data_IF_303464628246
#
_entry.id   IF_303464628246
#
_cell.length_a   1.000
_cell.length_b   1.000
_cell.length_c   1.000
_cell.angle_alpha   90.00
_cell.angle_beta   90.00
_cell.angle_gamma   90.00
#
_symmetry.space_group_name_H-M   'P 1'
#
loop_
_entity.id
_entity.type
_entity.pdbx_description
1 polymer ?
#
# COMPACT_ATOMS: atom_id res chain seq x y z
N UNK A 1 9.22 42.37 -8.45
CA UNK A 1 9.09 42.62 -7.11
C UNK A 1 7.44 41.51 -6.89
N UNK A 2 6.77 40.96 -8.10
CA UNK A 2 5.81 40.25 -7.93
C UNK A 2 6.49 38.56 -7.33
N UNK A 3 7.62 38.06 -8.25
CA UNK A 3 8.55 37.01 -7.68
C UNK A 3 8.96 36.77 -6.37
N UNK A 4 8.78 37.93 -5.56
CA UNK A 4 9.50 37.78 -4.31
C UNK A 4 8.01 38.29 -3.39
N UNK A 5 7.29 38.43 -3.38
CA UNK A 5 6.00 38.56 -2.93
C UNK A 5 5.00 37.08 -2.88
N UNK A 6 5.31 36.53 -4.50
CA UNK A 6 4.78 35.22 -4.72
C UNK A 6 5.44 34.57 -3.21
N UNK A 7 6.74 33.91 -3.86
CA UNK A 7 7.42 32.99 -2.49
C UNK A 7 7.64 33.72 -1.53
N UNK A 8 7.00 35.11 -0.97
CA UNK A 8 6.84 35.23 0.68
C UNK A 8 5.30 34.50 0.86
N UNK A 9 4.40 34.84 0.01
CA UNK A 9 3.20 34.26 -0.10
C UNK A 9 3.03 32.56 0.19
N UNK A 10 3.42 32.39 -0.87
CA UNK A 10 4.03 30.54 -0.89
C UNK A 10 4.59 29.99 0.73
N UNK A 11 5.56 30.85 1.19
CA UNK A 11 6.67 30.30 2.30
C UNK A 11 5.60 30.99 3.39
N UNK A 12 4.65 31.55 3.68
CA UNK A 12 3.42 31.67 4.58
C UNK A 12 2.20 30.92 4.83
N UNK A 13 1.94 29.95 3.83
CA UNK A 13 1.02 29.48 3.45
C UNK A 13 1.45 28.05 3.86
N UNK A 14 2.40 27.39 3.30
CA UNK A 14 3.50 26.43 3.76
C UNK A 14 3.56 26.74 5.31
N UNK A 15 4.18 27.68 6.20
CA UNK A 15 4.00 27.78 7.53
C UNK A 15 2.20 27.55 8.29
N UNK A 16 1.64 28.07 7.37
CA UNK A 16 0.25 28.11 7.69
C UNK A 16 -0.39 26.58 7.61
N UNK A 17 0.53 25.46 6.93
CA UNK A 17 -0.51 24.35 6.66
C UNK A 17 0.35 23.62 7.28
N UNK A 18 1.65 23.75 7.66
CA UNK A 18 2.61 22.87 8.06
C UNK A 18 2.18 23.63 9.78
N UNK A 19 1.74 24.45 9.88
CA UNK A 19 1.21 25.25 11.77
C UNK A 19 -0.17 24.24 11.67
N UNK A 20 -0.95 24.29 10.81
CA UNK A 20 -2.09 23.63 10.93
C UNK A 20 -2.44 22.11 11.22
N UNK A 21 -1.52 21.42 10.42
CA UNK A 21 -1.29 19.94 10.68
C UNK A 21 -0.45 19.95 11.44
N UNK A 22 0.33 20.75 12.39
CA UNK A 22 0.86 20.21 13.87
C UNK A 22 -0.21 20.62 14.65
N UNK A 23 -0.62 21.29 14.77
CA UNK A 23 -2.16 21.79 15.58
C UNK A 23 -2.73 20.34 15.56
N UNK A 24 -3.09 19.67 14.52
CA UNK A 24 -4.47 18.78 14.86
C UNK A 24 -3.90 17.46 14.82
N UNK A 25 -2.41 17.08 14.63
CA UNK A 25 -1.83 15.61 14.99
C UNK A 25 -1.02 15.76 16.49
N UNK A 26 -1.01 14.37 16.93
CA UNK A 26 -0.17 14.10 18.12
C UNK A 26 1.48 14.22 17.13
N UNK A 27 2.29 14.29 18.62
CA UNK A 27 3.86 14.68 17.85
C UNK A 27 4.31 13.05 17.20
N UNK A 28 3.28 12.29 18.08
CA UNK A 28 3.79 10.88 17.21
C UNK A 28 3.23 10.64 15.99
N UNK A 29 2.02 10.68 15.84
CA UNK A 29 1.43 10.70 14.42
C UNK A 29 2.25 12.02 13.24
N UNK A 30 2.64 12.91 13.72
CA UNK A 30 3.18 13.75 12.58
C UNK A 30 5.02 13.10 12.63
N UNK A 31 5.55 12.61 13.44
CA UNK A 31 6.92 12.11 13.49
C UNK A 31 6.53 10.75 12.40
N UNK A 32 5.69 10.18 12.66
CA UNK A 32 5.73 8.59 11.78
C UNK A 32 5.18 9.14 10.05
N UNK A 33 4.29 10.13 10.11
CA UNK A 33 3.78 10.71 8.95
C UNK A 33 5.00 11.25 8.35
N UNK A 34 5.61 12.37 8.83
CA UNK A 34 6.38 13.20 7.47
C UNK A 34 7.66 13.36 8.41
N UNK A 35 8.40 12.93 9.35
CA UNK A 35 9.72 12.59 9.55
C UNK A 35 10.82 11.65 9.84
N UNK A 36 9.83 10.38 9.61
CA UNK A 36 10.53 9.55 9.95
C UNK A 36 10.60 8.72 8.22
N UNK A 37 11.62 8.66 7.89
CA UNK A 37 11.77 8.59 6.29
C UNK A 37 11.03 7.16 6.00
N UNK A 38 10.45 6.75 5.38
CA UNK A 38 9.97 5.46 4.64
C UNK A 38 11.49 4.86 4.54
N UNK A 39 11.17 3.51 4.82
CA UNK A 39 12.54 2.19 4.70
C UNK A 39 11.99 1.53 3.53
N UNK A 40 13.16 0.90 3.33
CA UNK A 40 12.91 -0.28 1.88
C UNK A 40 13.81 -0.78 2.26
N UNK A 41 12.66 -2.23 2.17
CA UNK A 41 13.98 -3.27 2.41
C UNK A 41 13.67 -4.57 1.37
N UNK A 42 14.34 -4.85 1.22
CA UNK A 42 14.64 -7.12 0.47
C UNK A 42 14.50 -7.34 1.57
N UNK A 43 13.27 -8.33 0.91
CA UNK A 43 12.70 -9.36 1.86
C UNK A 43 13.32 -10.55 1.45
N UNK A 44 14.78 -11.57 2.55
CA UNK A 44 15.45 -13.02 2.04
C UNK A 44 14.43 -13.64 2.14
N UNK A 45 14.54 -14.83 0.62
CA UNK A 45 13.76 -15.56 0.32
C UNK A 45 14.34 -16.65 -0.08
N UNK A 46 13.44 -17.88 0.22
CA UNK A 46 14.57 -19.63 -0.11
C UNK A 46 14.63 -19.81 -1.53
N UNK A 47 14.65 -20.87 -2.19
CA UNK A 47 14.62 -21.37 -3.13
C UNK A 47 13.23 -22.01 -3.36
N UNK A 48 12.49 -21.94 -2.93
CA UNK A 48 11.14 -22.32 -2.95
C UNK A 48 10.43 -21.03 -2.69
N UNK A 49 10.40 -20.19 -2.46
CA UNK A 49 10.24 -18.39 -2.33
C UNK A 49 9.63 -18.19 -1.29
N UNK A 50 9.80 -19.07 0.36
CA UNK A 50 8.86 -18.73 0.89
C UNK A 50 10.03 -17.89 2.09
N UNK A 51 9.74 -17.14 2.93
CA UNK A 51 10.43 -16.07 3.81
C UNK A 51 11.46 -16.69 4.34
N UNK A 52 13.02 -16.19 4.31
CA UNK A 52 13.92 -17.08 5.51
C UNK A 52 13.84 -16.37 6.86
N UNK A 53 13.66 -16.72 7.84
CA UNK A 53 13.55 -16.40 9.32
C UNK A 53 14.96 -16.60 9.73
N UNK A 54 15.21 -15.42 10.61
CA UNK A 54 16.59 -16.05 11.91
C UNK A 54 16.09 -17.18 12.56
N UNK A 55 17.02 -16.84 13.71
CA UNK A 55 16.60 -18.11 14.89
C UNK A 55 15.87 -17.82 15.90
N UNK A 56 15.20 -16.03 16.14
CA UNK A 56 13.86 -15.68 16.60
C UNK A 56 12.74 -16.21 15.64
N UNK A 57 12.69 -16.72 14.60
CA UNK A 57 11.65 -16.62 13.82
C UNK A 57 11.25 -15.24 13.01
N UNK A 58 12.31 -14.30 13.03
CA UNK A 58 11.71 -13.10 12.58
C UNK A 58 11.99 -13.11 11.25
N UNK A 59 11.33 -12.42 10.10
CA UNK A 59 12.33 -12.79 8.61
C UNK A 59 13.42 -11.69 8.62
N UNK A 60 14.21 -11.96 7.51
CA UNK A 60 15.41 -11.39 7.67
C UNK A 60 15.34 -10.67 6.18
N UNK A 61 15.69 -9.17 6.28
CA UNK A 61 15.36 -7.69 5.87
C UNK A 61 16.74 -7.19 5.70
N UNK A 62 17.06 -6.77 4.40
CA UNK A 62 17.89 -6.23 4.24
C UNK A 62 17.49 -4.61 3.52
N UNK A 63 17.37 -3.71 4.63
CA UNK A 63 17.38 -2.54 4.27
C UNK A 63 18.41 -1.79 3.00
N UNK A 64 17.90 -1.44 2.28
CA UNK A 64 18.27 -0.18 0.89
C UNK A 64 18.36 0.77 1.48
N UNK A 65 19.80 1.00 0.70
CA UNK A 65 20.04 2.76 0.89
C UNK A 65 19.12 3.54 0.05
N UNK A 66 19.38 5.21 0.27
CA UNK A 66 18.98 5.79 -0.70
C UNK A 66 19.59 5.85 -2.23
N UNK A 67 21.11 5.29 -2.57
CA UNK A 67 21.39 5.39 -3.73
C UNK A 67 21.31 3.89 -4.59
N UNK A 68 20.81 2.82 -3.61
CA UNK A 68 20.67 1.48 -4.21
C UNK A 68 19.06 1.45 -4.50
N UNK A 69 18.46 2.72 -4.17
CA UNK A 69 16.87 2.69 -4.60
C UNK A 69 16.40 2.78 -6.25
N UNK A 70 17.94 3.23 -6.81
CA UNK A 70 17.33 3.53 -8.09
C UNK A 70 18.39 2.30 -9.44
N UNK A 71 18.77 1.39 -8.63
CA UNK A 71 19.48 -0.02 -9.07
C UNK A 71 18.79 -1.31 -8.10
N UNK A 72 17.61 -1.29 -8.12
CA UNK A 72 16.72 -2.17 -7.51
C UNK A 72 16.68 -3.19 -8.90
N UNK A 73 16.86 -4.78 -8.24
CA UNK A 73 16.92 -5.32 -9.36
C UNK A 73 15.91 -6.21 -9.62
N UNK A 74 14.83 -6.11 -10.84
CA UNK A 74 13.86 -6.83 -11.21
C UNK A 74 14.49 -8.08 -11.82
N UNK A 75 13.77 -9.32 -11.47
CA UNK A 75 13.99 -10.81 -11.31
C UNK A 75 12.73 -11.41 -12.15
N UNK A 76 13.14 -12.61 -12.37
CA UNK A 76 12.20 -13.38 -13.21
C UNK A 76 11.83 -13.07 -14.38
N UNK A 77 10.56 -13.97 -15.02
CA UNK A 77 10.24 -13.58 -16.94
C UNK A 77 9.75 -12.29 -16.85
N UNK A 78 9.39 -11.91 -15.84
CA UNK A 78 7.89 -10.65 -16.60
C UNK A 78 9.20 -9.03 -16.36
N UNK A 79 10.19 -9.18 -15.36
CA UNK A 79 11.26 -8.65 -15.21
C UNK A 79 10.94 -7.53 -14.39
N UNK A 80 9.64 -7.27 -13.71
CA UNK A 80 9.10 -6.21 -12.81
C UNK A 80 9.43 -6.19 -11.58
N UNK A 81 9.34 -5.32 -11.21
CA UNK A 81 9.70 -5.05 -9.40
C UNK A 81 9.27 -5.32 -8.63
N UNK A 82 9.15 -6.05 -7.90
CA UNK A 82 7.83 -6.57 -6.62
C UNK A 82 7.98 -5.37 -5.70
N UNK A 83 7.09 -5.05 -5.42
CA UNK A 83 6.59 -3.86 -4.18
C UNK A 83 5.68 -4.15 -3.21
N UNK A 84 6.08 -3.79 -1.85
CA UNK A 84 4.35 -4.18 -1.06
C UNK A 84 4.67 -3.11 -0.11
N UNK A 85 3.12 -2.53 -0.03
CA UNK A 85 2.71 -1.53 1.57
C UNK A 85 2.11 -2.14 1.88
N UNK A 86 2.67 -2.20 3.51
CA UNK A 86 1.92 -2.30 4.82
C UNK A 86 0.78 -1.88 5.15
N UNK A 87 -0.07 -2.62 6.02
CA UNK A 87 -1.20 -1.67 7.23
C UNK A 87 -1.28 -1.11 8.15
N UNK A 88 -1.91 -0.67 9.22
CA UNK A 88 -1.62 -0.09 9.98
C UNK A 88 -1.23 -1.19 11.17
N UNK A 89 -0.54 -1.16 12.17
CA UNK A 89 0.08 -2.18 13.46
C UNK A 89 1.11 -2.93 12.84
N UNK A 90 1.88 -3.00 11.95
CA UNK A 90 2.75 -3.95 11.75
C UNK A 90 4.35 -3.33 12.07
N UNK A 91 4.84 -3.54 12.52
CA UNK A 91 6.14 -3.83 13.25
C UNK A 91 7.12 -4.27 12.13
N UNK A 92 8.71 -4.14 11.50
CA UNK A 92 9.02 -4.47 10.34
C UNK A 92 9.07 -5.87 9.91
N UNK A 93 9.19 -6.45 11.09
CA UNK A 93 8.77 -8.47 11.01
C UNK A 93 7.49 -8.92 10.60
N UNK A 94 6.26 -8.82 10.71
CA UNK A 94 4.88 -8.46 10.52
C UNK A 94 5.03 -8.14 9.14
N UNK A 95 5.55 -6.51 8.92
CA UNK A 95 5.36 -6.03 7.76
C UNK A 95 6.47 -7.00 6.67
N UNK A 96 7.16 -7.52 6.92
CA UNK A 96 8.32 -8.32 5.97
C UNK A 96 7.65 -9.60 5.63
N UNK A 97 7.08 -10.21 6.51
CA UNK A 97 6.32 -11.65 6.20
C UNK A 97 4.78 -11.67 5.14
N UNK A 98 4.60 -10.46 5.79
CA UNK A 98 2.83 -10.09 4.91
C UNK A 98 3.47 -9.49 3.58
N UNK A 99 4.34 -9.07 3.41
CA UNK A 99 4.90 -8.51 1.52
C UNK A 99 5.05 -9.87 0.97
N UNK A 100 5.65 -10.99 1.07
CA UNK A 100 5.96 -12.44 0.89
C UNK A 100 4.59 -13.31 0.42
N UNK A 101 4.12 -13.55 1.72
CA UNK A 101 2.93 -13.75 1.56
C UNK A 101 1.47 -13.46 0.70
N UNK A 102 1.33 -11.87 0.74
CA UNK A 102 0.70 -11.03 -0.09
C UNK A 102 0.85 -10.59 -1.45
N UNK A 103 2.09 -10.49 -1.56
CA UNK A 103 2.52 -10.06 -3.01
C UNK A 103 2.18 -11.58 -3.74
N UNK A 104 2.38 -12.55 -3.63
CA UNK A 104 2.37 -13.84 -4.32
C UNK A 104 3.22 -13.85 -5.42
N UNK A 105 4.82 -13.24 -5.32
CA UNK A 105 5.43 -12.78 -6.00
C UNK A 105 6.38 -14.63 -6.91
N UNK A 106 6.45 -14.44 -8.12
CA UNK A 106 6.82 -15.91 -8.40
C UNK A 106 8.26 -16.13 -7.11
N UNK A 107 8.53 -17.86 -7.66
CA UNK A 107 9.49 -18.52 -7.08
C UNK A 107 10.86 -18.20 -7.46
N UNK A 108 12.04 -17.39 -6.96
CA UNK A 108 13.15 -16.91 -7.76
C UNK A 108 13.30 -15.39 -8.25
N UNK A 109 12.15 -14.24 -7.84
CA UNK A 109 11.93 -13.31 -7.80
C UNK A 109 11.83 -12.84 -6.23
N UNK A 110 12.82 -11.55 -6.46
CA UNK A 110 12.70 -10.38 -5.42
C UNK A 110 11.66 -9.70 -4.68
N UNK A 111 11.18 -9.53 -3.53
CA UNK A 111 10.37 -9.04 -3.02
C UNK A 111 10.91 -7.50 -2.03
N UNK A 112 10.31 -6.66 -2.46
CA UNK A 112 11.25 -5.47 -1.22
C UNK A 112 9.13 -4.71 -1.28
N UNK A 113 9.99 -4.40 0.61
CA UNK A 113 8.84 -3.88 1.43
C UNK A 113 9.09 -2.06 1.70
N UNK A 114 8.36 -1.26 0.90
CA UNK A 114 8.25 -0.06 1.70
C UNK A 114 7.33 -0.01 2.90
N UNK A 115 8.34 0.20 3.99
CA UNK A 115 7.94 -0.09 5.39
C UNK A 115 7.18 1.36 5.83
N UNK A 116 5.73 1.17 5.82
CA UNK A 116 5.24 2.18 7.12
C UNK A 116 5.17 1.74 8.34
N UNK A 117 5.80 2.98 8.81
CA UNK A 117 6.43 2.75 10.51
C UNK A 117 4.90 2.54 10.89
N UNK A 118 4.64 1.70 12.12
CA UNK A 118 3.51 2.12 13.01
C UNK A 118 3.55 2.98 13.89
N UNK A 119 2.50 3.39 14.28
CA UNK A 119 2.64 4.34 15.45
C UNK A 119 2.30 3.82 16.69
N UNK A 120 3.33 4.29 17.99
CA UNK A 120 3.12 3.33 19.35
C UNK A 120 1.61 3.51 20.13
N UNK A 121 0.78 3.46 19.36
CA UNK A 121 -0.40 3.56 20.22
C UNK A 121 -1.64 3.80 19.08
N UNK A 122 -2.84 3.61 19.43
CA UNK A 122 -3.90 3.21 18.43
C UNK A 122 -4.92 4.80 18.11
N UNK A 123 -4.68 5.20 19.07
CA UNK A 123 -5.16 6.49 18.44
C UNK A 123 -4.33 7.19 17.23
N UNK A 124 -2.82 7.47 17.39
CA UNK A 124 -1.89 7.96 16.49
C UNK A 124 -2.55 7.16 15.06
N UNK A 125 -2.79 5.89 14.79
CA UNK A 125 -2.79 5.29 14.15
C UNK A 125 -3.44 5.94 13.39
N UNK A 126 -5.04 5.52 13.90
CA UNK A 126 -6.24 6.59 13.72
C UNK A 126 -5.96 7.56 12.96
N UNK A 127 -5.34 8.85 13.26
CA UNK A 127 -5.13 10.12 13.18
C UNK A 127 -4.36 9.91 11.73
N UNK A 128 -3.66 8.98 11.64
CA UNK A 128 -2.33 8.55 10.14
C UNK A 128 -3.53 8.12 9.25
N UNK A 129 -4.27 7.08 9.43
CA UNK A 129 -5.09 6.63 8.81
C UNK A 129 -6.21 7.56 8.22
N UNK A 130 -7.06 8.38 8.87
CA UNK A 130 -7.81 9.88 8.87
C UNK A 130 -7.22 10.49 8.15
N UNK A 131 -5.66 10.90 8.17
CA UNK A 131 -4.74 11.96 7.24
C UNK A 131 -4.93 11.25 5.66
N UNK A 132 -4.57 9.90 5.95
CA UNK A 132 -4.42 9.23 4.04
C UNK A 132 -5.85 9.38 3.50
N UNK A 133 -7.20 8.63 4.63
CA UNK A 133 -8.25 9.12 3.59
C UNK A 133 -8.83 10.15 3.61
N UNK A 134 -8.67 11.25 3.90
CA UNK A 134 -9.27 12.48 3.90
C UNK A 134 -8.60 13.95 3.38
N UNK A 135 -7.26 13.55 3.79
CA UNK A 135 -6.41 14.62 3.40
C UNK A 135 -5.28 14.57 3.07
N UNK A 136 -4.58 13.60 2.96
CA UNK A 136 -3.14 12.92 1.90
C UNK A 136 -3.73 13.65 0.94
N UNK A 137 -2.85 14.67 -0.03
CA UNK A 137 -2.87 15.04 -1.36
C UNK A 137 -1.70 15.77 -1.62
N UNK A 138 -1.14 15.86 -3.09
CA UNK A 138 0.06 16.71 -3.64
C UNK A 138 0.21 18.47 -2.69
N UNK A 139 -1.29 18.83 -2.08
CA UNK A 139 -1.08 19.72 -2.02
C UNK A 139 -0.93 20.09 0.00
N UNK A 140 -1.55 19.26 0.46
CA UNK A 140 -1.52 19.09 1.81
C UNK A 140 -0.44 18.20 2.52
N UNK A 141 0.44 17.64 1.35
CA UNK A 141 1.66 17.03 1.60
C UNK A 141 1.64 15.25 1.97
N UNK A 142 2.21 14.92 0.80
CA UNK A 142 2.69 13.30 1.38
C UNK A 142 3.64 12.82 2.24
N UNK A 143 2.94 11.43 3.32
CA UNK A 143 3.44 10.81 3.90
C UNK A 143 4.59 10.32 3.47
N UNK A 144 5.86 10.48 3.94
CA UNK A 144 6.81 9.64 3.43
C UNK A 144 7.10 8.24 2.82
N UNK A 145 6.02 7.51 3.45
CA UNK A 145 5.93 6.24 2.32
C UNK A 145 4.75 6.22 0.97
N UNK A 146 4.48 7.45 1.16
CA UNK A 146 3.51 7.62 -0.15
C UNK A 146 4.43 8.30 -1.00
N UNK A 147 5.22 9.25 -0.78
CA UNK A 147 6.41 9.84 -1.33
C UNK A 147 7.40 8.91 -1.49
N UNK A 148 7.96 7.54 -1.25
CA UNK A 148 8.63 6.68 -1.77
C UNK A 148 7.96 5.84 -3.08
N UNK A 149 6.54 5.54 -2.44
CA UNK A 149 5.66 5.01 -3.67
C UNK A 149 5.62 5.81 -5.21
N UNK A 150 5.89 6.85 -4.80
CA UNK A 150 5.76 8.22 -5.93
C UNK A 150 7.29 7.64 -6.69
N UNK A 151 8.13 8.03 -5.88
CA UNK A 151 9.89 7.99 -6.64
C UNK A 151 9.96 6.73 -7.31
N UNK A 152 9.15 5.59 -6.55
CA UNK A 152 9.72 3.83 -7.16
C UNK A 152 9.14 3.98 -8.58
N UNK A 153 7.56 4.49 -8.21
CA UNK A 153 6.68 4.87 -10.04
C UNK A 153 7.55 5.23 -10.71
N UNK A 154 8.15 6.36 -10.74
CA UNK A 154 8.00 7.52 -11.55
C UNK A 154 10.14 6.60 -12.39
N UNK A 155 10.68 6.22 -11.12
CA UNK A 155 11.50 5.08 -11.61
C UNK A 155 11.74 3.67 -12.08
N UNK A 156 10.30 3.20 -12.29
CA UNK A 156 10.24 1.56 -12.45
C UNK A 156 8.61 1.40 -13.18
N UNK A 157 7.63 2.38 -13.26
CA UNK A 157 6.70 2.45 -13.83
C UNK A 157 6.28 1.77 -15.04
N UNK A 158 7.37 2.34 -15.88
CA UNK A 158 7.37 2.30 -17.22
C UNK A 158 7.92 0.99 -17.67
N UNK A 159 8.77 0.99 -17.14
CA UNK A 159 10.30 -0.02 -17.36
C UNK A 159 9.36 -1.48 -16.60
N UNK A 160 8.88 -1.55 -15.43
CA UNK A 160 8.09 -2.88 -15.04
C UNK A 160 7.98 -2.81 -13.23
N UNK A 161 6.82 -2.75 -13.04
CA UNK A 161 6.76 -2.72 -11.13
C UNK A 161 5.13 -3.48 -11.24
N UNK A 162 5.49 -4.27 -9.94
CA UNK A 162 4.10 -4.94 -9.41
C UNK A 162 4.04 -4.26 -8.12
N UNK A 163 2.70 -3.27 -7.76
CA UNK A 163 2.39 -2.56 -6.98
C UNK A 163 1.73 -3.37 -5.71
N UNK A 164 1.73 -3.32 -4.75
CA UNK A 164 0.95 -4.91 -3.39
C UNK A 164 0.58 -3.78 -2.24
N UNK A 165 -0.44 -3.55 -2.60
CA UNK A 165 -0.65 -2.73 -1.03
C UNK A 165 -2.19 -3.49 -0.66
N UNK A 166 -1.55 -3.61 0.89
CA UNK A 166 -2.22 -4.63 1.92
C UNK A 166 -3.31 -3.27 2.82
N UNK A 167 -4.34 -3.38 3.21
CA UNK A 167 -5.24 -2.49 4.67
C UNK A 167 -4.67 -1.51 3.80
N UNK A 168 -3.98 -0.44 4.58
CA UNK A 168 -3.47 1.37 4.69
C UNK A 168 -2.55 0.98 3.64
N UNK A 169 -1.85 0.37 3.29
CA UNK A 169 -0.86 -0.31 1.78
C UNK A 169 -1.54 0.34 0.59
N UNK A 170 -3.11 0.12 0.20
CA UNK A 170 -3.47 0.54 -0.62
C UNK A 170 -3.67 1.94 -0.74
N UNK A 171 -4.34 2.67 0.54
CA UNK A 171 -4.06 3.93 0.85
C UNK A 171 -2.96 4.63 0.24
N UNK A 172 -1.95 4.42 0.56
CA UNK A 172 -0.52 5.24 0.24
C UNK A 172 -0.39 4.84 -1.08
N UNK A 173 -0.68 3.39 -1.79
CA UNK A 173 -0.23 3.33 -3.39
C UNK A 173 -1.53 4.45 -3.88
N UNK A 174 -2.70 4.53 -3.36
CA UNK A 174 -3.91 5.27 -3.87
C UNK A 174 -3.75 6.46 -4.28
N UNK A 175 -3.06 7.25 -2.67
CA UNK A 175 -2.36 8.33 -2.57
C UNK A 175 -1.69 9.20 -3.52
N UNK A 176 -0.24 8.10 -3.63
CA UNK A 176 0.42 8.38 -5.12
C UNK A 176 -0.50 8.20 -5.92
N UNK A 177 -0.87 7.62 -6.90
CA UNK A 177 -1.55 7.82 -7.89
C UNK A 177 -2.34 9.28 -8.40
N UNK A 178 -3.08 9.21 -7.17
CA UNK A 178 -3.56 10.67 -7.26
C UNK A 178 -2.16 11.90 -7.11
N UNK A 179 -1.10 12.05 -6.50
CA UNK A 179 -0.51 13.40 -6.40
C UNK A 179 0.15 13.21 -8.01
N UNK A 180 0.52 11.60 -8.72
CA UNK A 180 1.29 11.09 -10.02
C UNK A 180 0.09 12.02 -11.19
N UNK A 181 -1.08 11.81 -11.10
CA UNK A 181 -1.78 12.71 -12.02
C UNK A 181 -1.97 13.80 -12.28
N UNK A 182 -1.24 14.91 -10.95
CA UNK A 182 -0.91 16.23 -10.33
C UNK A 182 0.26 16.93 -11.38
N UNK A 183 1.14 15.87 -11.80
CA UNK A 183 3.19 15.52 -11.97
C UNK A 183 2.63 16.07 -13.35
N UNK A 184 1.87 15.80 -13.96
CA UNK A 184 1.90 16.05 -15.89
C UNK A 184 2.99 15.46 -16.34
N UNK A 185 3.31 13.97 -16.20
CA UNK A 185 4.04 12.83 -16.53
C UNK A 185 3.38 12.37 -17.56
N UNK A 186 4.43 11.83 -18.60
CA UNK A 186 3.89 10.96 -19.61
C UNK A 186 3.52 9.68 -19.47
N UNK A 187 2.99 8.94 -18.83
CA UNK A 187 2.05 7.75 -18.48
C UNK A 187 3.03 6.77 -17.64
N UNK A 188 3.10 7.42 -16.58
CA UNK A 188 4.10 7.36 -15.76
C UNK A 188 4.13 6.16 -15.17
N UNK A 189 3.08 4.71 -15.35
CA UNK A 189 2.52 3.62 -14.63
C UNK A 189 2.55 2.77 -16.19
N UNK A 190 2.76 2.64 -17.19
CA UNK A 190 2.57 2.38 -18.46
C UNK A 190 2.70 0.65 -18.42
N UNK A 191 3.63 0.45 -17.67
CA UNK A 191 4.23 -1.39 -17.23
C UNK A 191 3.62 -1.70 -15.77
N UNK A 192 2.98 -0.96 -15.04
CA UNK A 192 2.89 -1.07 -13.94
C UNK A 192 1.21 -2.17 -13.44
N UNK A 193 1.60 -3.16 -12.74
CA UNK A 193 0.14 -3.93 -12.46
C UNK A 193 0.58 -3.17 -10.62
N UNK A 194 -1.11 -3.64 -10.50
CA UNK A 194 -1.39 -3.11 -9.02
C UNK A 194 -2.56 -3.99 -8.28
N UNK A 195 -1.74 -4.49 -7.00
CA UNK A 195 -2.40 -5.46 -6.37
C UNK A 195 -3.28 -5.63 -5.02
N UNK A 196 -4.56 -5.20 -4.79
CA UNK A 196 -4.76 -4.55 -3.53
C UNK A 196 -5.69 -5.85 -2.67
N UNK A 197 -5.17 -5.90 -1.14
CA UNK A 197 -5.40 -7.27 -0.14
C UNK A 197 -5.90 -6.50 0.47
N UNK A 198 -7.22 -6.81 1.31
CA UNK A 198 -8.47 -6.34 2.02
C UNK A 198 -8.19 -4.67 2.02
N UNK A 199 -8.20 -3.94 0.66
CA UNK A 199 -7.98 -2.91 1.38
C UNK A 199 -8.53 -1.61 1.33
N UNK A 200 -7.51 -0.39 2.06
CA UNK A 200 -8.97 0.56 2.52
C UNK A 200 -9.16 1.66 1.25
N UNK A 201 -7.91 1.70 0.23
CA UNK A 201 -8.60 2.17 -0.82
C UNK A 201 -9.79 1.79 -2.09
N UNK A 202 -10.24 2.20 -2.70
CA UNK A 202 -10.68 1.62 -3.91
C UNK A 202 -9.96 1.26 -5.07
N UNK A 203 -10.58 -0.52 -4.88
CA UNK A 203 -9.64 -1.16 -6.06
C UNK A 203 -10.61 -0.75 -7.54
N UNK A 204 -11.77 0.10 -7.72
CA UNK A 204 -12.13 0.50 -8.54
C UNK A 204 -12.01 1.98 -9.13
N UNK A 205 -11.49 2.82 -7.92
CA UNK A 205 -10.69 4.42 -8.13
C UNK A 205 -9.10 3.81 -8.44
N UNK A 206 -8.58 3.22 -7.94
CA UNK A 206 -7.17 2.65 -8.20
C UNK A 206 -7.29 2.10 -9.69
N UNK A 207 -8.18 1.65 -10.42
CA UNK A 207 -8.27 0.58 -11.92
C UNK A 207 -8.63 2.07 -12.77
N UNK A 208 -9.42 3.11 -12.22
CA UNK A 208 -9.38 4.15 -13.35
C UNK A 208 -8.04 4.98 -13.55
N UNK A 209 -7.75 5.11 -12.15
CA UNK A 209 -6.40 6.13 -12.16
C UNK A 209 -5.38 5.31 -12.79
N UNK A 210 -5.19 4.19 -12.56
CA UNK A 210 -3.65 3.29 -13.61
C UNK A 210 -4.63 3.55 -15.30
N UNK A 211 -5.74 2.78 -15.20
CA UNK A 211 -5.77 3.61 -16.80
C UNK A 211 -5.46 4.76 -17.22
N UNK A 212 -5.51 5.27 -16.22
CA UNK A 212 -5.37 6.79 -17.07
C UNK A 212 -3.31 7.11 -16.78
N UNK A 213 -2.73 6.81 -15.63
CA UNK A 213 -1.65 7.04 -15.73
C UNK A 213 -0.70 5.87 -16.28
N UNK A 214 -0.93 4.91 -16.87
CA UNK A 214 -0.37 3.91 -17.91
C UNK A 214 -0.79 4.27 -19.56
N UNK A 215 -1.53 5.02 -19.65
CA UNK A 215 -2.07 5.39 -21.24
C UNK A 215 -2.70 4.64 -21.30
N UNK A 216 -3.63 4.32 -21.09
CA UNK A 216 -4.33 2.57 -21.47
C UNK A 216 -4.21 1.52 -21.33
N UNK A 217 -2.54 1.31 -21.04
CA UNK A 217 -1.70 -0.18 -20.95
C UNK A 217 -2.26 -0.68 -19.91
N UNK A 218 -2.28 -0.77 -19.13
CA UNK A 218 -2.90 -1.41 -17.51
C UNK A 218 -4.18 -1.00 -17.22
N UNK A 219 -5.38 -1.64 -17.25
CA UNK A 219 -6.85 -1.35 -16.75
C UNK A 219 -7.18 -1.92 -16.36
N UNK A 220 -6.71 -2.68 -15.35
CA UNK A 220 -7.45 -3.44 -14.21
C UNK A 220 -6.33 -3.39 -13.04
N UNK A 221 -7.11 -3.39 -11.57
CA UNK A 221 -6.74 -4.07 -10.47
C UNK A 221 -7.12 -5.11 -9.82
N UNK A 222 -6.05 -5.69 -9.69
CA UNK A 222 -6.32 -7.32 -9.00
C UNK A 222 -6.72 -7.09 -7.42
N UNK A 223 -7.66 -7.62 -6.89
CA UNK A 223 -8.51 -7.22 -5.59
C UNK A 223 -8.51 -8.76 -5.01
N UNK A 224 -8.03 -8.82 -3.91
CA UNK A 224 -8.53 -10.05 -3.20
C UNK A 224 -9.37 -8.94 -1.80
N UNK A 225 -10.57 -9.71 -1.28
CA UNK A 225 -11.21 -8.71 -0.29
C UNK A 225 -11.92 -9.72 0.47
N UNK A 226 -12.23 -10.24 1.62
CA UNK A 226 -12.64 -11.53 2.04
C UNK A 226 -14.28 -10.25 2.80
N UNK A 227 -15.03 -11.47 2.67
CA UNK A 227 -16.69 -10.67 3.20
C UNK A 227 -16.60 -10.52 4.51
N UNK A 228 -15.69 -11.16 5.62
CA UNK A 228 -15.94 -10.58 6.68
C UNK A 228 -14.77 -9.45 7.13
N UNK A 229 -14.12 -9.04 6.28
CA UNK A 229 -13.10 -7.88 6.08
C UNK A 229 -13.66 -6.57 6.25
N UNK A 230 -14.02 -5.68 7.46
CA UNK A 230 -14.74 -4.33 7.14
C UNK A 230 -14.13 -3.27 6.65
N UNK A 231 -12.78 -3.41 6.74
CA UNK A 231 -11.48 -2.15 6.14
C UNK A 231 -11.62 -2.31 4.59
N UNK A 232 -11.66 -3.75 4.04
CA UNK A 232 -11.63 -3.76 2.40
C UNK A 232 -13.56 -3.47 1.91
N UNK A 233 -14.63 -3.94 3.09
CA UNK A 233 -15.95 -3.73 2.38
C UNK A 233 -16.23 -2.32 2.95
N UNK A 234 -15.93 -2.05 3.86
CA UNK A 234 -17.09 -0.38 4.41
C UNK A 234 -15.68 0.67 3.93
N UNK A 235 -14.81 0.84 4.40
CA UNK A 235 -13.94 1.69 4.59
C UNK A 235 -13.46 1.67 2.79
N UNK A 236 -12.91 0.97 2.38
CA UNK A 236 -12.43 0.63 0.85
C UNK A 236 -13.96 0.62 -0.16
N UNK A 237 -14.84 0.60 0.53
CA UNK A 237 -16.00 0.46 -0.42
C UNK A 237 -16.15 -0.60 -1.18
N UNK A 238 -14.90 -1.71 -1.03
CA UNK A 238 -14.71 -2.96 -2.45
C UNK A 238 -15.71 -4.18 -1.57
N UNK A 239 -15.82 -4.82 -3.05
CA UNK A 239 -16.61 -6.26 -3.72
C UNK A 239 -15.44 -6.92 -2.50
N UNK A 240 -16.86 -8.09 -2.74
CA UNK A 240 -15.57 -9.27 -1.77
C UNK A 240 -15.33 -10.28 -2.87
N UNK A 241 -14.48 -11.13 -2.49
CA UNK A 241 -14.20 -12.15 -3.61
C UNK A 241 -13.99 -13.08 -3.33
N UNK A 242 -14.26 -13.43 -1.67
CA UNK A 242 -14.42 -14.97 -1.10
C UNK A 242 -14.88 -14.21 0.69
N UNK A 243 -15.36 -15.59 1.27
CA UNK A 243 -15.80 -15.06 2.41
C UNK A 243 -16.27 -15.91 3.14
N UNK A 244 -15.39 -17.30 3.84
CA UNK A 244 -15.80 -18.55 4.80
C UNK A 244 -15.54 -17.60 6.16
N UNK A 245 -16.39 -18.43 6.76
CA UNK A 245 -16.01 -17.88 8.53
C UNK A 245 -16.28 -18.95 9.01
N UNK A 246 -15.24 -18.80 10.39
CA UNK A 246 -15.57 -19.80 10.88
C UNK A 246 -17.16 -20.48 11.99
N UNK A 247 -17.28 -21.34 12.09
CA UNK A 247 -18.70 -22.22 12.19
C UNK A 247 -18.89 -21.32 13.69
N UNK A 248 -20.04 -21.21 14.00
CA UNK A 248 -20.90 -20.26 14.56
C UNK A 248 -20.12 -19.26 15.67
N UNK A 249 -18.83 -18.25 14.35
CA UNK A 249 -18.56 -17.00 13.65
C UNK A 249 -19.85 -15.77 13.55
N UNK A 250 -19.56 -14.99 13.36
CA UNK A 250 -20.65 -13.47 12.63
C UNK A 250 -19.70 -12.34 12.50
N UNK A 251 -20.05 -11.39 11.39
CA UNK A 251 -19.48 -10.50 11.35
C UNK A 251 -18.63 -9.21 11.94
N UNK A 252 -19.69 -9.14 13.53
CA UNK A 252 -19.36 -8.47 14.64
C UNK A 252 -17.91 -9.28 15.14
N UNK A 253 -18.15 -10.06 15.45
CA UNK A 253 -17.21 -11.46 15.91
C UNK A 253 -15.74 -11.34 15.16
N UNK A 254 -16.23 -11.40 13.88
CA UNK A 254 -14.48 -11.44 12.87
C UNK A 254 -14.08 -9.63 12.83
N UNK A 255 -15.02 -8.38 13.16
CA UNK A 255 -14.60 -7.16 13.09
C UNK A 255 -13.23 -7.27 14.50
N UNK A 256 -14.38 -7.46 15.59
CA UNK A 256 -13.29 -7.75 16.36
C UNK A 256 -11.92 -8.46 16.64
N UNK A 257 -11.98 -9.54 16.04
CA UNK A 257 -10.51 -10.92 15.47
C UNK A 257 -9.61 -9.71 14.48
N UNK A 258 -10.11 -8.83 13.77
CA UNK A 258 -9.20 -8.11 13.23
C UNK A 258 -8.12 -6.88 13.64
N UNK A 259 -8.99 -6.69 15.04
CA UNK A 259 -7.62 -5.79 16.05
C UNK A 259 -6.59 -6.32 16.16
N UNK A 260 -6.97 -8.19 16.98
CA UNK A 260 -6.47 -8.71 18.21
C UNK A 260 -5.66 -9.93 17.58
N UNK A 261 -5.70 -10.37 16.27
CA UNK A 261 -5.38 -11.94 15.70
C UNK A 261 -4.57 -11.65 14.57
N UNK A 262 -3.41 -12.31 14.38
CA UNK A 262 -2.91 -12.48 12.90
C UNK A 262 -3.51 -13.00 11.79
N UNK A 263 -4.41 -14.21 12.67
CA UNK A 263 -5.68 -15.13 11.94
C UNK A 263 -6.52 -14.42 11.92
N UNK A 264 -6.62 -14.17 10.75
CA UNK A 264 -8.15 -13.15 10.77
C UNK A 264 -9.13 -12.40 9.38
N UNK A 265 -10.15 -12.84 9.20
CA UNK A 265 -10.81 -11.75 7.93
C UNK A 265 -9.94 -11.33 7.34
N UNK A 266 -8.65 -10.10 8.40
CA UNK A 266 -7.55 -9.13 7.35
C UNK A 266 -6.18 -10.02 7.12
N UNK A 267 -5.87 -10.44 8.22
CA UNK A 267 -4.53 -11.14 8.05
C UNK A 267 -4.31 -12.11 6.98
N UNK A 268 -5.57 -12.82 6.98
CA UNK A 268 -5.86 -14.28 6.39
C UNK A 268 -6.23 -14.25 4.48
N UNK A 269 -4.73 -13.45 3.43
CA UNK A 269 -4.84 -13.10 2.23
C UNK A 269 -3.29 -13.93 1.73
N UNK A 270 -3.80 -13.87 0.43
CA UNK A 270 -2.14 -14.87 -0.20
C UNK A 270 -2.24 -15.96 0.13
N UNK A 271 -0.91 -16.64 0.00
CA UNK A 271 -0.87 -17.98 -0.03
C UNK A 271 -0.62 -18.49 1.47
N UNK A 272 -1.67 -17.57 2.55
CA UNK A 272 -1.67 -17.81 4.45
C UNK A 272 -1.85 -19.13 5.00
N UNK A 273 -1.37 -18.99 5.74
CA UNK A 273 -1.56 -20.16 6.61
C UNK A 273 -2.35 -21.33 6.60
N UNK A 274 -1.94 -23.09 6.92
CA UNK A 274 -3.17 -23.38 6.53
C UNK A 274 -4.33 -23.16 7.81
N UNK A 275 -4.41 -22.19 9.05
CA UNK A 275 -5.16 -21.81 9.55
C UNK A 275 -6.06 -20.73 8.77
N UNK A 276 -5.38 -20.28 7.87
CA UNK A 276 -5.83 -19.05 7.58
C UNK A 276 -7.22 -19.53 6.61
N UNK A 277 -6.50 -20.67 5.84
CA UNK A 277 -7.56 -21.61 4.84
C UNK A 277 -8.63 -22.36 5.58
N UNK A 278 -8.08 -22.92 6.38
CA UNK A 278 -9.31 -23.71 7.61
C UNK A 278 -10.34 -22.45 7.56
N UNK A 279 -9.79 -21.73 8.45
CA UNK A 279 -10.79 -20.58 8.80
C UNK A 279 -11.52 -19.54 8.33
N UNK A 280 -10.79 -19.20 6.65
CA UNK A 280 -11.10 -18.15 6.25
C UNK A 280 -11.56 -18.67 4.51
N UNK A 281 -11.62 -19.64 4.27
CA UNK A 281 -11.42 -20.65 3.24
C UNK A 281 -9.76 -19.70 2.43
N UNK A 282 -10.06 -20.33 0.90
CA UNK A 282 -9.14 -20.06 0.00
C UNK A 282 -9.31 -19.06 -0.43
N UNK A 283 -8.11 -17.98 -0.10
CA UNK A 283 -8.01 -16.93 -0.74
C UNK A 283 -8.18 -16.62 -2.32
N UNK A 284 -9.20 -15.72 -2.92
CA UNK A 284 -9.49 -16.00 -4.36
C UNK A 284 -9.23 -14.50 -4.89
N UNK A 285 -8.86 -14.04 -5.72
CA UNK A 285 -8.58 -12.68 -6.44
C UNK A 285 -9.45 -12.42 -7.95
N UNK A 286 -10.07 -11.27 -8.45
CA UNK A 286 -10.32 -11.02 -9.15
C UNK A 286 -10.06 -9.64 -9.93
N UNK A 287 -9.90 -9.21 -11.05
CA UNK A 287 -9.39 -8.59 -12.03
C UNK A 287 -11.07 -7.45 -11.30
N UNK A 288 -10.42 -6.11 -11.22
CA UNK A 288 -11.57 -4.99 -11.47
C UNK A 288 -10.73 -3.93 -12.11
N UNK A 289 -11.75 -4.11 -13.53
CA UNK A 289 -11.78 -3.21 -14.61
C UNK A 289 -11.75 -1.78 -14.15
N UNK A 290 -11.37 -0.81 -15.16
CA UNK A 290 -11.28 0.47 -14.82
C UNK A 290 -12.32 0.51 -15.75
N UNK A 291 -13.71 1.58 -15.39
CA UNK A 291 -14.74 1.74 -15.86
C UNK A 291 -14.22 2.99 -16.72
N UNK A 292 -14.16 2.51 -18.06
CA UNK A 292 -13.92 3.59 -19.46
C UNK A 292 -14.82 4.47 -19.14
N UNK A 293 -14.85 5.72 -19.03
CA UNK A 293 -15.54 7.27 -19.40
C UNK A 293 -15.26 7.11 -20.61
N UNK A 294 -16.21 6.35 -21.84
CA UNK A 294 -16.35 6.80 -23.42
C UNK A 294 -16.66 8.03 -22.84
N UNK A 295 -15.96 8.76 -23.36
CA UNK A 295 -16.29 10.31 -23.29
C UNK A 295 -17.55 10.54 -24.37
N UNK A 296 -19.04 10.69 -24.19
CA UNK A 296 -20.11 11.28 -24.86
C UNK A 296 -19.37 12.28 -25.94
N UNK A 297 -18.83 12.20 -26.95
CA UNK A 297 -18.24 13.26 -27.75
C UNK A 297 -19.85 13.97 -28.45
#
# INVERSE_FOLDING_TARGET
>A
MEVLQEKAQQEQADKLLLSATISTFTDEAFKKMFLAKAKVFEVERDDEGNVVRDSEGKPILHEIDEAEKFKLKSTGENKKLNVFTNGLFNDESAAGAYSVQMAEAPVGEKVYLVHFPDTNNFLSELLVAGYQKGLESAALGNTNATQEIINLSQIYGQDGLNLTGHSRGSMTIGNAMETLQTMGLVEPLSNTNIKFVGPAYSAQEAANSLDTLSGGNQTSVELQNHMADFVGRLIGGNQTTYGEVPEGSNLIKEWINIFGQSTSAHGCYGVGSRACIKQYGAPSSINIPATTTIGTQ
#
